data_IF_876061671814
#
_entry.id   IF_876061671814
#
_cell.length_a   1.000
_cell.length_b   1.000
_cell.length_c   1.000
_cell.angle_alpha   90.00
_cell.angle_beta   90.00
_cell.angle_gamma   90.00
#
_symmetry.space_group_name_H-M   'P 1'
#
loop_
_entity.id
_entity.type
_entity.pdbx_description
1 polymer ?
#
# COMPACT_ATOMS: atom_id res chain seq x y z
N UNK A 1 -6.45 -10.42 -6.36
CA UNK A 1 -6.90 -8.41 -6.01
C UNK A 1 -5.68 -8.49 -4.78
N UNK A 2 -5.61 -7.07 -5.03
CA UNK A 2 -4.80 -6.59 -3.73
C UNK A 2 -5.44 -6.25 -2.32
N UNK A 3 -4.01 -6.86 -1.22
CA UNK A 3 -4.66 -6.80 0.13
C UNK A 3 -3.81 -5.50 0.64
N UNK A 4 -4.51 -4.91 1.44
CA UNK A 4 -3.61 -3.73 2.23
C UNK A 4 -3.52 -4.61 3.84
N UNK A 5 -2.41 -3.74 4.14
CA UNK A 5 -1.67 -4.78 5.58
C UNK A 5 -1.55 -3.58 6.62
N UNK A 6 -2.17 -3.62 7.55
CA UNK A 6 -1.37 -2.85 8.64
C UNK A 6 -0.89 -3.41 9.93
N UNK A 7 -0.24 -3.48 10.79
CA UNK A 7 -0.43 -3.72 12.04
C UNK A 7 -0.89 -2.93 12.80
N UNK A 8 -1.12 -3.77 13.77
CA UNK A 8 -2.63 -3.62 15.18
C UNK A 8 -1.41 -2.24 16.26
N UNK A 9 -0.54 -2.40 16.25
CA UNK A 9 0.23 -1.57 16.95
C UNK A 9 1.52 -0.14 16.21
N UNK A 10 1.21 -0.29 14.65
CA UNK A 10 1.39 0.93 14.06
C UNK A 10 0.33 2.03 14.21
N UNK A 11 0.46 3.28 15.05
CA UNK A 11 -0.55 4.50 14.90
C UNK A 11 -0.71 4.58 13.92
N UNK A 12 0.11 4.99 12.90
CA UNK A 12 0.07 5.61 11.78
C UNK A 12 -1.02 4.69 11.00
N UNK A 13 -0.29 3.16 10.66
CA UNK A 13 -1.26 2.11 9.76
C UNK A 13 -2.52 1.69 10.72
N UNK A 14 -2.54 1.54 11.47
CA UNK A 14 -3.84 0.98 12.12
C UNK A 14 -5.19 2.22 11.92
N UNK A 15 -4.69 3.83 11.94
CA UNK A 15 -5.07 5.10 12.14
C UNK A 15 -5.76 4.98 10.64
N UNK A 16 -5.00 5.01 9.63
CA UNK A 16 -5.32 3.95 8.38
C UNK A 16 -5.82 2.99 8.12
N UNK A 17 -6.03 1.97 8.44
CA UNK A 17 -6.92 0.72 8.62
C UNK A 17 -8.11 0.70 8.85
N UNK A 18 -8.50 1.77 10.18
CA UNK A 18 -9.74 1.94 11.27
C UNK A 18 -10.44 2.66 9.58
N UNK A 19 -10.13 3.85 9.52
CA UNK A 19 -10.53 4.55 8.34
C UNK A 19 -11.23 3.85 7.39
N UNK A 20 -10.25 2.81 6.24
CA UNK A 20 -10.86 2.08 5.47
C UNK A 20 -11.64 1.24 5.89
N UNK A 21 -11.68 0.23 6.61
CA UNK A 21 -12.26 -0.75 7.37
C UNK A 21 -14.16 -0.31 8.01
N UNK A 22 -14.06 1.07 7.74
CA UNK A 22 -15.13 1.61 7.94
C UNK A 22 -16.52 1.11 6.79
N UNK A 23 -15.90 0.74 5.73
CA UNK A 23 -16.82 1.11 4.22
C UNK A 23 -16.50 -0.81 3.84
N UNK A 24 -15.83 -1.71 4.33
CA UNK A 24 -15.47 -3.20 3.91
C UNK A 24 -15.97 -3.60 4.99
N UNK A 25 -16.65 -4.94 4.89
CA UNK A 25 -17.04 -6.04 5.61
C UNK A 25 -16.27 -7.18 5.94
N UNK A 26 -16.56 -6.74 7.13
CA UNK A 26 -15.52 -7.83 7.97
C UNK A 26 -16.03 -9.39 7.79
N UNK A 27 -15.04 -10.73 7.47
CA UNK A 27 -15.14 -12.17 7.04
C UNK A 27 -13.98 -12.49 8.07
N UNK A 28 -13.91 -12.94 8.89
CA UNK A 28 -12.79 -13.58 10.21
C UNK A 28 -11.62 -12.70 10.24
N UNK A 29 -10.65 -12.59 9.60
CA UNK A 29 -9.17 -12.47 10.13
C UNK A 29 -8.89 -10.69 8.77
N UNK A 30 -10.16 -10.85 7.91
CA UNK A 30 -9.85 -9.95 6.90
C UNK A 30 -11.47 -9.44 6.35
N UNK A 31 -10.77 -7.67 6.16
CA UNK A 31 -12.06 -6.54 5.85
C UNK A 31 -12.14 -6.98 3.85
N UNK A 32 -13.29 -7.44 3.86
CA UNK A 32 -13.80 -7.67 2.31
C UNK A 32 -13.95 -6.50 1.39
N UNK A 33 -13.72 -6.53 0.40
CA UNK A 33 -13.71 -5.16 -0.13
C UNK A 33 -14.49 -5.65 -1.58
N UNK A 34 -14.61 -4.24 -2.58
CA UNK A 34 -15.12 -4.47 -3.86
C UNK A 34 -13.80 -4.30 -4.71
N UNK A 35 -12.80 -3.55 -4.54
CA UNK A 35 -11.29 -3.33 -4.87
C UNK A 35 -10.24 -3.68 -4.36
N UNK A 36 -10.25 -4.27 -3.02
CA UNK A 36 -9.03 -4.62 -2.30
C UNK A 36 -9.53 -5.00 -1.47
N UNK A 37 -8.56 -6.01 -0.71
CA UNK A 37 -8.94 -6.37 1.00
C UNK A 37 -8.77 -5.57 1.71
N UNK A 38 -8.11 -6.13 3.07
CA UNK A 38 -7.64 -5.36 4.53
C UNK A 38 -7.38 -6.53 5.27
N UNK A 39 -5.87 -6.47 5.83
CA UNK A 39 -5.73 -7.49 6.84
C UNK A 39 -5.31 -6.33 7.93
N UNK A 40 -5.71 -6.51 9.67
CA UNK A 40 -4.95 -6.38 10.21
C UNK A 40 -4.05 -7.19 11.24
N UNK A 41 -2.75 -7.04 10.66
CA UNK A 41 -1.84 -8.09 11.55
C UNK A 41 -1.27 -7.91 13.18
N UNK A 42 -1.38 -8.89 13.64
CA UNK A 42 -0.32 -8.95 15.14
C UNK A 42 0.93 -8.69 15.42
N UNK A 43 1.14 -8.50 14.05
CA UNK A 43 2.91 -8.94 14.01
C UNK A 43 3.48 -7.34 13.70
N UNK A 44 4.64 -6.80 13.24
CA UNK A 44 5.31 -5.53 12.61
C UNK A 44 5.56 -6.13 10.88
N UNK A 45 4.54 -5.09 10.84
CA UNK A 45 4.74 -5.17 8.89
C UNK A 45 6.42 -5.31 8.32
N UNK A 46 6.89 -5.23 8.92
CA UNK A 46 8.57 -5.37 7.65
C UNK A 46 8.82 -6.80 8.48
N UNK A 47 8.34 -7.39 9.65
CA UNK A 47 8.59 -8.74 9.11
C UNK A 47 7.54 -9.79 9.09
N UNK A 48 6.82 -9.34 7.91
CA UNK A 48 5.59 -9.61 7.26
C UNK A 48 6.06 -11.01 6.39
N UNK A 49 6.93 -11.83 6.09
CA UNK A 49 7.20 -12.41 5.08
C UNK A 49 6.60 -14.00 5.04
N UNK A 50 6.15 -14.25 6.35
CA UNK A 50 5.07 -15.16 6.33
C UNK A 50 3.28 -15.15 5.68
N UNK A 51 3.47 -13.26 5.04
CA UNK A 51 2.04 -13.26 4.87
C UNK A 51 1.32 -14.29 3.57
N UNK A 52 2.37 -14.51 2.70
CA UNK A 52 1.91 -14.99 1.58
C UNK A 52 1.10 -16.74 1.87
N UNK A 53 1.63 -17.18 3.32
CA UNK A 53 1.45 -18.61 3.70
C UNK A 53 -0.08 -18.59 4.26
N UNK A 54 -0.50 -17.10 4.81
CA UNK A 54 -1.66 -16.91 5.10
C UNK A 54 -2.70 -16.08 4.09
N UNK A 55 -2.90 -15.46 3.42
CA UNK A 55 -3.41 -14.35 2.88
C UNK A 55 -2.37 -14.76 1.41
N UNK A 56 -3.17 -15.38 0.11
CA UNK A 56 -3.35 -15.21 -1.31
C UNK A 56 -3.82 -14.30 -1.93
N UNK A 57 -2.77 -13.18 -2.60
CA UNK A 57 -3.28 -12.20 -2.84
C UNK A 57 -2.61 -11.88 -4.40
N UNK A 58 -2.89 -11.06 -5.14
CA UNK A 58 -1.90 -10.46 -6.06
C UNK A 58 -1.01 -9.37 -5.77
N UNK A 59 -0.94 -8.58 -4.53
CA UNK A 59 0.10 -7.91 -3.86
C UNK A 59 -0.13 -6.89 -2.48
N UNK A 60 0.31 -6.56 -1.95
CA UNK A 60 -0.09 -6.65 -1.31
C UNK A 60 0.83 -4.76 -0.40
N UNK A 61 0.35 -4.13 0.31
CA UNK A 61 0.21 -2.87 0.45
C UNK A 61 -0.02 -2.56 2.01
N UNK A 62 1.37 -2.05 2.44
CA UNK A 62 1.49 -1.70 3.66
C UNK A 62 1.56 -0.52 4.08
N UNK A 63 0.74 -0.32 5.06
CA UNK A 63 0.24 1.06 5.84
C UNK A 63 0.56 1.44 7.02
N UNK A 64 1.69 2.14 7.43
CA UNK A 64 2.58 1.93 8.54
C UNK A 64 3.35 3.80 8.62
N UNK A 65 3.55 3.44 9.65
CA UNK A 65 4.50 5.18 10.08
C UNK A 65 5.88 4.90 9.25
N UNK A 66 6.09 6.19 8.96
CA UNK A 66 7.96 6.53 8.70
C UNK A 66 8.32 7.18 9.69
N UNK A 67 9.58 6.69 10.59
CA UNK A 67 10.46 7.58 11.06
C UNK A 67 11.67 7.68 10.86
N UNK A 68 12.39 9.18 11.02
CA UNK A 68 13.33 9.77 10.62
C UNK A 68 13.56 10.61 11.79
N UNK A 69 15.50 10.41 11.97
CA UNK A 69 16.13 11.56 12.97
C UNK A 69 15.50 12.65 12.70
N UNK A 70 15.65 13.23 11.34
CA UNK A 70 15.58 14.24 10.68
C UNK A 70 14.34 15.41 11.31
N UNK A 71 13.31 14.39 11.71
CA UNK A 71 11.94 15.33 12.19
C UNK A 71 11.07 16.10 10.95
N UNK A 72 11.79 15.66 9.55
CA UNK A 72 11.33 16.44 8.46
C UNK A 72 9.90 15.41 8.39
N UNK A 73 8.49 16.12 8.20
CA UNK A 73 7.99 15.55 8.28
C UNK A 73 7.54 15.61 6.67
N UNK A 74 7.03 13.29 6.54
CA UNK A 74 7.00 13.26 4.94
C UNK A 74 5.53 12.82 4.54
N UNK A 75 4.94 12.45 3.60
CA UNK A 75 4.15 11.36 3.01
C UNK A 75 5.35 10.81 1.78
N UNK A 76 5.11 9.10 2.32
CA UNK A 76 6.04 8.96 1.71
C UNK A 76 5.50 7.09 0.97
N UNK A 77 6.28 6.48 0.16
CA UNK A 77 6.08 5.45 -0.58
C UNK A 77 7.21 4.59 -0.68
N UNK A 78 7.24 3.42 -0.30
CA UNK A 78 8.53 3.07 -1.18
C UNK A 78 8.41 1.03 -1.11
N UNK A 79 9.11 0.79 -1.93
CA UNK A 79 9.40 -1.13 -2.35
C UNK A 79 10.02 -1.42 -1.27
N UNK A 80 10.30 -2.47 -1.08
CA UNK A 80 11.01 -3.41 0.16
C UNK A 80 12.29 -4.29 -0.38
N UNK A 81 13.23 -4.29 0.82
CA UNK A 81 14.23 -5.20 -0.12
C UNK A 81 15.37 -5.01 1.16
N UNK A 82 17.03 -5.53 1.13
CA UNK A 82 17.91 -5.34 1.53
C UNK A 82 19.04 -5.36 0.79
N UNK A 83 19.65 -4.41 0.26
CA UNK A 83 21.02 -4.91 -0.40
C UNK A 83 22.25 -5.60 0.33
N UNK A 84 22.07 -4.70 1.55
CA UNK A 84 23.38 -5.46 2.06
C UNK A 84 22.35 -6.43 3.39
N UNK A 85 22.92 -6.39 4.88
CA UNK A 85 22.00 -6.81 6.38
C UNK A 85 20.91 -6.50 6.13
N UNK A 86 19.94 -7.13 7.09
CA UNK A 86 18.56 -7.45 7.08
C UNK A 86 18.14 -6.83 8.71
N UNK A 87 18.64 -5.94 9.23
CA UNK A 87 18.43 -5.19 10.39
C UNK A 87 17.16 -5.40 11.26
N UNK A 88 16.69 -4.68 10.21
CA UNK A 88 14.60 -4.45 10.23
C UNK A 88 14.14 -5.40 10.04
N UNK A 89 13.97 -6.19 9.36
CA UNK A 89 12.94 -7.98 8.46
C UNK A 89 13.40 -8.36 7.72
N UNK A 90 12.68 -8.95 6.96
CA UNK A 90 13.82 -9.67 5.60
C UNK A 90 14.68 -10.06 6.09
N UNK A 91 14.81 -10.87 4.58
CA UNK A 91 16.52 -11.71 4.60
C UNK A 91 17.29 -10.79 3.82
N UNK A 92 18.92 -11.10 3.46
CA UNK A 92 20.08 -10.56 3.19
C UNK A 92 20.74 -10.34 2.15
N UNK A 93 20.53 -9.08 1.37
CA UNK A 93 20.55 -9.49 -0.35
C UNK A 93 19.57 -9.74 -0.96
N UNK A 94 18.49 -9.62 -0.23
CA UNK A 94 16.80 -9.65 -0.96
C UNK A 94 16.13 -8.67 -1.38
N UNK A 95 15.76 -8.34 -2.56
CA UNK A 95 14.77 -7.55 -2.44
C UNK A 95 13.30 -7.74 -3.00
N UNK A 96 12.50 -7.23 -2.85
CA UNK A 96 10.81 -7.59 -3.34
C UNK A 96 10.65 -7.15 -4.07
N UNK A 97 9.71 -7.90 -5.03
CA UNK A 97 9.17 -7.41 -6.54
C UNK A 97 8.42 -5.85 -5.90
N UNK A 98 8.73 -5.10 -6.87
CA UNK A 98 8.32 -3.85 -6.88
C UNK A 98 6.73 -3.51 -7.24
N UNK A 99 5.87 -2.42 -6.39
CA UNK A 99 4.17 -2.19 -7.09
C UNK A 99 4.44 -0.97 -7.76
N UNK A 100 5.66 -1.03 -9.04
CA UNK A 100 5.48 0.51 -9.77
C UNK A 100 4.47 1.07 -9.56
N UNK A 101 3.36 0.25 -10.54
CA UNK A 101 2.13 1.30 -11.21
C UNK A 101 1.63 1.89 -10.15
N UNK A 102 1.14 0.78 -8.46
CA UNK A 102 0.59 1.65 -7.76
C UNK A 102 1.34 2.98 -7.19
N UNK A 103 3.06 2.61 -6.78
CA UNK A 103 3.10 3.45 -6.06
C UNK A 103 3.55 5.02 -7.10
N UNK A 104 3.37 4.62 -8.29
CA UNK A 104 3.26 6.22 -9.45
C UNK A 104 2.45 6.63 -9.43
N UNK A 105 1.28 6.19 -9.40
CA UNK A 105 -0.35 6.59 -9.00
C UNK A 105 -0.66 7.16 -7.78
N UNK A 106 0.14 6.16 -6.67
CA UNK A 106 -0.28 7.05 -5.61
C UNK A 106 0.47 8.45 -5.45
N UNK A 107 2.10 8.74 -5.15
CA UNK A 107 2.47 9.57 -5.55
C UNK A 107 2.03 10.60 -6.66
N UNK A 108 1.79 10.63 -7.63
CA UNK A 108 0.86 11.70 -8.40
C UNK A 108 -0.25 11.96 -8.31
N UNK A 109 -1.12 11.19 -6.79
CA UNK A 109 -2.47 11.85 -6.84
C UNK A 109 -1.95 12.77 -5.54
N UNK A 110 -0.53 11.92 -4.52
CA UNK A 110 -0.36 13.38 -3.39
C UNK A 110 -0.09 14.48 -4.19
N UNK A 111 0.62 14.22 -4.96
CA UNK A 111 1.55 15.49 -5.99
C UNK A 111 0.22 16.80 -6.02
N UNK A 112 -1.24 15.45 -6.74
CA UNK A 112 -1.83 16.84 -7.38
C UNK A 112 -2.82 17.36 -6.31
N UNK A 113 -2.73 16.73 -4.96
CA UNK A 113 -3.40 17.37 -3.59
C UNK A 113 -2.13 17.93 -2.72
N UNK A 114 -0.82 18.17 -3.32
CA UNK A 114 0.29 19.13 -2.47
C UNK A 114 -0.22 19.89 -1.60
N UNK A 115 -1.23 20.88 -1.90
CA UNK A 115 -1.68 21.77 -1.08
C UNK A 115 -2.46 22.04 0.24
N UNK A 116 -3.11 20.91 0.03
CA UNK A 116 -3.45 20.13 1.35
C UNK A 116 -2.52 19.27 2.87
N UNK A 117 -1.57 19.35 1.88
CA UNK A 117 0.24 18.82 2.75
C UNK A 117 0.88 19.89 2.74
N UNK A 118 0.57 20.89 2.66
CA UNK A 118 2.06 22.24 2.49
C UNK A 118 2.79 22.08 3.20
N UNK A 119 2.66 21.49 4.51
CA UNK A 119 4.18 21.34 5.35
C UNK A 119 4.59 20.00 5.56
N UNK A 120 4.37 18.93 4.27
CA UNK A 120 4.98 17.37 4.52
C UNK A 120 5.80 17.46 2.83
N UNK A 121 7.02 17.02 3.19
CA UNK A 121 7.70 16.49 1.88
C UNK A 121 6.80 15.18 0.90
N UNK A 122 6.56 15.27 0.48
CA UNK A 122 5.84 13.86 -0.62
C UNK A 122 7.17 13.24 -1.17
N UNK A 123 7.21 12.54 -1.01
CA UNK A 123 8.50 11.55 -1.89
C UNK A 123 8.41 10.02 -1.87
N UNK A 124 9.65 9.60 -2.82
CA UNK A 124 9.62 8.15 -2.22
C UNK A 124 10.91 7.56 -2.23
N UNK A 125 10.80 6.86 -1.13
CA UNK A 125 11.91 6.44 -0.33
C UNK A 125 12.65 5.50 -1.06
N UNK A 126 14.43 5.10 -0.83
CA UNK A 126 14.91 3.88 -0.97
C UNK A 126 14.19 2.77 -0.86
N UNK A 127 14.76 1.44 -1.30
CA UNK A 127 14.46 0.59 -1.41
C UNK A 127 14.79 0.03 0.08
N UNK A 128 14.30 -0.65 1.08
CA UNK A 128 15.10 -0.68 2.02
C UNK A 128 14.27 -1.39 2.96
N UNK A 129 14.48 -2.62 3.99
CA UNK A 129 13.39 -3.60 5.29
C UNK A 129 12.95 -4.06 4.45
N UNK A 130 12.64 -4.79 5.16
CA UNK A 130 11.50 -5.85 5.02
C UNK A 130 9.96 -5.85 4.87
N UNK A 131 8.95 -6.20 4.32
CA UNK A 131 9.41 -8.15 3.81
C UNK A 131 10.35 -8.06 2.95
N UNK A 132 10.98 -9.06 2.48
CA UNK A 132 11.85 -9.29 0.99
C UNK A 132 11.06 -10.78 1.02
N UNK A 133 10.17 -11.80 1.05
CA UNK A 133 10.22 -12.53 0.68
C UNK A 133 8.99 -13.19 0.23
N UNK A 134 8.45 -12.36 -0.45
CA UNK A 134 6.87 -12.31 -0.55
C UNK A 134 7.32 -12.50 -2.76
N UNK A 135 6.52 -13.20 -3.31
CA UNK A 135 6.75 -13.70 -4.39
C UNK A 135 5.24 -12.25 -4.92
N UNK A 136 4.82 -11.89 -4.29
CA UNK A 136 3.79 -10.63 -5.25
C UNK A 136 4.34 -9.33 -5.05
N UNK A 137 3.93 -8.26 -5.41
CA UNK A 137 4.18 -6.77 -5.22
C UNK A 137 4.36 -6.50 -4.41
N UNK A 138 4.87 -5.76 -3.16
CA UNK A 138 5.12 -5.21 -2.23
C UNK A 138 4.87 -3.53 -2.14
N UNK A 139 4.78 -2.59 -1.28
CA UNK A 139 4.90 -1.50 -1.33
C UNK A 139 4.16 -0.55 0.14
N UNK A 140 5.26 0.35 0.71
CA UNK A 140 4.87 0.50 1.74
C UNK A 140 4.06 2.27 1.93
N UNK A 141 3.52 2.42 2.06
CA UNK A 141 2.71 3.46 2.09
C UNK A 141 2.67 4.34 3.72
N UNK A 142 3.65 5.41 3.66
CA UNK A 142 3.52 5.86 5.28
C UNK A 142 3.26 7.07 5.33
N UNK A 143 3.16 7.62 6.52
CA UNK A 143 2.98 8.50 6.97
C UNK A 143 4.16 9.09 8.34
N UNK A 144 5.07 10.30 8.14
CA UNK A 144 6.28 10.73 8.70
C UNK A 144 5.78 11.87 9.33
N UNK A 145 6.70 12.20 10.09
CA UNK A 145 7.84 11.70 10.92
C UNK A 145 7.77 11.34 12.83
N UNK A 146 6.81 11.58 13.22
CA UNK A 146 6.30 11.68 14.57
C UNK A 146 5.34 11.17 14.98
N UNK A 147 5.26 10.91 16.53
CA UNK A 147 3.43 10.51 16.77
C UNK A 147 2.69 11.70 16.78
N UNK A 148 2.90 12.87 17.18
CA UNK A 148 1.68 13.70 16.73
C UNK A 148 1.41 13.21 15.26
N UNK A 149 2.10 13.02 13.99
CA UNK A 149 1.20 12.91 12.95
C UNK A 149 0.81 11.35 12.65
N UNK A 150 1.67 10.75 13.14
CA UNK A 150 0.83 9.32 13.33
C UNK A 150 -0.30 9.15 13.71
N UNK A 151 -0.54 9.87 15.01
CA UNK A 151 -1.87 9.68 15.96
C UNK A 151 -2.63 10.67 15.48
N UNK A 152 -2.36 11.57 14.19
CA UNK A 152 -3.47 12.31 13.65
C UNK A 152 -4.38 11.72 12.68
N UNK A 153 -5.76 11.71 13.42
CA UNK A 153 -7.20 10.90 12.67
C UNK A 153 -6.98 11.27 11.69
N UNK A 154 -7.26 12.99 11.59
CA UNK A 154 -7.96 13.49 10.18
C UNK A 154 -6.65 13.53 8.87
N UNK A 155 -5.37 13.47 9.35
CA UNK A 155 -3.95 13.31 8.46
C UNK A 155 -4.24 11.95 7.83
N UNK A 156 -4.45 11.20 8.48
CA UNK A 156 -4.37 9.68 8.45
C UNK A 156 -5.54 9.26 7.09
N UNK A 157 -6.96 9.66 7.96
CA UNK A 157 -7.99 9.51 7.06
C UNK A 157 -7.77 9.85 5.77
N UNK A 158 -7.20 11.39 5.67
CA UNK A 158 -7.04 12.19 4.73
C UNK A 158 -5.73 11.15 3.40
N UNK A 159 -4.74 10.47 3.93
CA UNK A 159 -3.67 9.53 3.22
C UNK A 159 -4.45 8.65 2.57
N UNK A 160 -5.30 8.32 3.80
CA UNK A 160 -5.84 6.29 3.29
C UNK A 160 -6.67 6.97 2.52
N UNK A 161 -7.77 7.74 2.59
CA UNK A 161 -9.06 8.05 1.73
C UNK A 161 -8.27 8.22 -0.09
N UNK A 162 -7.21 9.18 0.06
CA UNK A 162 -6.13 9.39 -1.51
C UNK A 162 -6.16 7.40 -2.17
N UNK A 163 -5.63 7.22 -1.02
CA UNK A 163 -5.14 5.83 -1.62
C UNK A 163 -5.64 4.78 -2.19
N UNK A 164 -7.02 5.08 -1.08
CA UNK A 164 -8.53 4.21 -2.03
C UNK A 164 -8.98 4.94 -3.29
N UNK A 165 -9.50 6.09 -3.60
CA UNK A 165 -9.31 6.83 -4.69
C UNK A 165 -8.82 6.10 -5.97
N UNK A 166 -7.68 6.21 -5.38
CA UNK A 166 -6.26 5.44 -6.52
C UNK A 166 -6.61 3.78 -6.87
N UNK A 167 -6.77 3.62 -5.82
CA UNK A 167 -7.25 1.89 -5.67
C UNK A 167 -8.15 1.15 -6.90
N UNK A 168 -9.73 2.36 -6.35
CA UNK A 168 -10.58 2.39 -7.30
C UNK A 168 -10.30 2.56 -8.57
N UNK A 169 -9.88 3.85 -9.02
CA UNK A 169 -9.25 4.01 -10.45
C UNK A 169 -8.44 3.07 -11.40
N UNK A 170 -7.65 2.60 -10.08
CA UNK A 170 -6.67 1.33 -11.14
C UNK A 170 -7.60 0.34 -11.28
N UNK A 171 -8.42 -0.26 -11.05
CA UNK A 171 -9.05 -1.40 -10.42
C UNK A 171 -10.35 -1.41 -12.16
N UNK A 172 -10.95 0.27 -11.66
CA UNK A 172 -12.09 0.40 -13.08
C UNK A 172 -11.29 0.21 -14.59
N UNK A 173 -9.71 1.17 -14.61
CA UNK A 173 -9.21 0.91 -15.50
C UNK A 173 -8.86 -0.35 -16.27
N UNK A 174 -8.42 -1.33 -15.68
CA UNK A 174 -8.22 -2.60 -15.88
C UNK A 174 -9.69 -3.57 -16.19
N UNK A 175 -11.00 -3.25 -15.61
CA UNK A 175 -11.61 -3.42 -16.02
C UNK A 175 -12.54 -3.56 -17.46
N UNK A 176 -12.10 -1.77 -17.80
CA UNK A 176 -12.40 -1.05 -18.69
C UNK A 176 -11.51 -2.15 -19.92
N UNK A 177 -10.35 -1.83 -19.84
CA UNK A 177 -9.56 -2.20 -20.76
C UNK A 177 -9.81 -4.07 -20.90
N UNK A 178 -9.99 -4.94 -20.04
CA UNK A 178 -10.59 -6.04 -20.09
C UNK A 178 -11.63 -6.20 -21.31
N UNK A 179 -12.60 -5.73 -20.73
CA UNK A 179 -14.15 -5.64 -21.62
C UNK A 179 -13.69 -5.51 -23.05
N UNK A 180 -12.73 -4.15 -23.38
CA UNK A 180 -12.42 -3.54 -24.65
C UNK A 180 -11.39 -4.41 -25.04
N UNK A 181 -10.87 -5.39 -25.04
CA UNK A 181 -10.35 -6.46 -25.81
C UNK A 181 -10.92 -8.02 -25.78
N UNK A 182 -11.65 -8.53 -24.89
CA UNK A 182 -12.82 -8.95 -24.86
C UNK A 182 -13.86 -8.82 -26.26
N UNK A 183 -13.84 -7.51 -26.32
CA UNK A 183 -15.22 -7.07 -27.91
C UNK A 183 -14.09 -7.06 -28.65
N UNK A 184 -12.57 -6.86 -28.82
CA UNK A 184 -12.03 -6.80 -29.93
C UNK A 184 -11.75 -8.29 -30.47
N UNK A 185 -11.36 -9.05 -29.94
CA UNK A 185 -11.77 -11.04 -30.06
C UNK A 185 -12.64 -10.99 -30.48
N UNK A 186 -13.79 -10.81 -30.29
CA UNK A 186 -15.03 -11.41 -30.54
C UNK A 186 -15.65 -10.95 -31.92
N UNK A 187 -15.27 -9.40 -31.79
CA UNK A 187 -15.33 -8.44 -33.40
C UNK A 187 -14.58 -9.69 -34.39
N UNK A 188 -13.08 -10.38 -33.90
CA UNK A 188 -12.14 -10.62 -34.59
C UNK A 188 -12.88 -11.80 -35.13
N UNK A 189 -13.37 -12.66 -34.31
CA UNK A 189 -14.02 -14.03 -34.43
C UNK A 189 -15.08 -13.84 -35.28
N UNK A 190 -16.05 -13.32 -35.11
CA UNK A 190 -16.95 -12.75 -36.39
C UNK A 190 -17.41 -12.67 -37.51
N UNK A 191 -15.60 -11.48 -37.60
CA UNK A 191 -15.31 -11.38 -39.01
C UNK A 191 -14.52 -12.54 -39.89
N UNK A 192 -14.23 -13.76 -39.33
CA UNK A 192 -13.53 -14.87 -40.05
C UNK A 192 -14.82 -16.20 -40.44
#
# INVERSE_FOLDING_TARGET
MELLVAYQNDPAGHNMAKFISQELEKDGDVYKGKYFDLAIIPSPAISADWLEEKFEYDGYVFLSKHAAESGVLALTCHNTGNFSDADFGGYRRQVSIPHTHLQKSYIQALWSLRNMFSKFQITIEATHHGPTSLNKPALFIEIGTTEKEWTDANLCNSVAQILVEVMKKIKNRIQQLSVLAALIILKNLLMN
#
